data_IF_284532442090
#
_entry.id   IF_284532442090
#
_cell.length_a   1.000
_cell.length_b   1.000
_cell.length_c   1.000
_cell.angle_alpha   90.00
_cell.angle_beta   90.00
_cell.angle_gamma   90.00
#
_symmetry.space_group_name_H-M   'P 1'
#
loop_
_entity.id
_entity.type
_entity.pdbx_description
1 polymer ?
#
# COMPACT_ATOMS: atom_id res chain seq x y z
N UNK A 1 -10.02 -22.17 7.81
CA UNK A 1 -9.45 -20.69 8.03
C UNK A 1 -8.26 -20.23 6.98
N UNK A 2 -8.89 -20.62 5.42
CA UNK A 2 -8.35 -20.74 4.19
C UNK A 2 -8.60 -19.31 3.41
N UNK A 3 -9.66 -18.64 3.93
CA UNK A 3 -10.42 -17.44 3.43
C UNK A 3 -9.49 -16.17 3.44
N UNK A 4 -9.34 -16.42 5.22
CA UNK A 4 -7.79 -14.79 5.69
C UNK A 4 -6.43 -14.76 4.72
N UNK A 5 -6.43 -16.20 4.43
CA UNK A 5 -5.12 -16.38 3.71
C UNK A 5 -5.30 -15.88 1.72
N UNK A 6 -6.48 -15.79 1.73
CA UNK A 6 -7.14 -15.54 0.13
C UNK A 6 -7.21 -13.62 0.03
N UNK A 7 -7.08 -12.80 1.27
CA UNK A 7 -6.76 -11.36 1.03
C UNK A 7 -5.61 -11.11 0.98
N UNK A 8 -5.82 -9.69 -0.46
CA UNK A 8 -4.73 -9.12 -0.60
C UNK A 8 -4.25 -8.78 0.07
N UNK A 9 -2.60 -8.28 0.26
CA UNK A 9 -1.64 -7.63 1.42
C UNK A 9 -2.08 -6.34 1.05
N UNK A 10 -2.00 -5.47 -0.39
CA UNK A 10 -2.53 -4.78 -0.82
C UNK A 10 -3.79 -3.95 -0.32
N UNK A 11 -4.80 -4.25 0.32
CA UNK A 11 -5.41 -4.03 0.95
C UNK A 11 -4.97 -2.98 2.10
N UNK A 12 -4.19 -3.98 2.72
CA UNK A 12 -3.87 -2.56 4.12
C UNK A 12 -3.44 -1.20 3.82
N UNK A 13 -1.97 -1.33 2.78
CA UNK A 13 -2.03 -0.03 2.33
C UNK A 13 -2.93 1.37 2.32
N UNK A 14 -4.21 0.46 1.25
CA UNK A 14 -5.19 1.34 0.56
C UNK A 14 -5.82 1.55 1.44
N UNK A 15 -6.37 0.98 2.57
CA UNK A 15 -7.01 1.34 4.14
C UNK A 15 -6.18 2.70 5.01
N UNK A 16 -5.10 2.28 5.04
CA UNK A 16 -4.21 3.02 6.02
C UNK A 16 -4.33 4.52 4.52
N UNK A 17 -4.10 4.60 3.22
CA UNK A 17 -4.41 5.74 2.55
C UNK A 17 -5.73 6.56 2.30
N UNK A 18 -6.55 5.58 2.67
CA UNK A 18 -7.76 6.32 3.03
C UNK A 18 -7.97 6.95 4.37
N UNK A 19 -7.73 6.18 5.56
CA UNK A 19 -7.70 6.41 6.91
C UNK A 19 -6.72 7.82 7.33
N UNK A 20 -5.83 7.92 5.86
CA UNK A 20 -4.96 9.37 6.55
C UNK A 20 -5.51 10.33 5.65
N UNK A 21 -5.94 10.26 4.74
CA UNK A 21 -6.97 11.34 3.78
C UNK A 21 -8.16 11.70 4.65
N UNK A 22 -9.09 10.57 4.95
CA UNK A 22 -10.55 11.58 4.95
C UNK A 22 -10.30 11.62 6.75
N UNK A 23 -9.25 11.28 8.02
CA UNK A 23 -8.91 11.01 9.24
C UNK A 23 -8.10 12.37 9.61
N UNK A 24 -7.72 12.37 8.61
CA UNK A 24 -6.44 13.67 8.54
C UNK A 24 -6.45 14.91 8.63
N UNK A 25 -7.69 14.63 7.32
CA UNK A 25 -8.49 16.52 7.33
C UNK A 25 -7.73 16.39 6.25
N UNK A 26 -7.28 15.70 5.13
CA UNK A 26 -7.47 16.01 3.46
C UNK A 26 -5.57 15.42 3.03
N UNK A 27 -5.47 15.31 1.70
CA UNK A 27 -4.61 14.43 0.69
C UNK A 27 -2.92 15.74 1.32
N UNK A 28 -3.01 16.58 1.61
CA UNK A 28 -2.24 17.16 2.86
C UNK A 28 -1.03 16.64 3.58
N UNK A 29 -2.06 15.83 4.90
CA UNK A 29 -1.35 14.83 5.68
C UNK A 29 -0.40 13.86 4.79
N UNK A 30 -0.60 13.87 3.57
CA UNK A 30 0.50 12.81 3.11
C UNK A 30 1.66 13.26 2.66
N UNK A 31 1.82 14.89 2.86
CA UNK A 31 3.27 15.40 1.97
C UNK A 31 4.02 15.61 3.60
N UNK A 32 3.50 15.44 4.59
CA UNK A 32 3.68 15.58 6.08
C UNK A 32 5.36 15.27 6.21
N UNK A 33 6.18 15.72 6.81
CA UNK A 33 7.93 15.52 6.32
C UNK A 33 7.47 14.99 8.05
N UNK A 34 7.75 13.66 8.17
CA UNK A 34 7.91 13.15 9.09
C UNK A 34 9.49 12.89 9.86
N UNK A 35 10.70 12.90 9.20
CA UNK A 35 11.91 13.24 9.64
C UNK A 35 12.73 13.14 8.15
N UNK A 36 13.86 13.80 8.45
CA UNK A 36 15.20 14.43 7.10
C UNK A 36 16.26 12.91 7.48
N UNK A 37 16.42 12.64 6.70
CA UNK A 37 18.16 11.69 6.60
C UNK A 37 19.10 12.72 6.12
N UNK A 38 20.07 13.27 6.71
CA UNK A 38 21.73 13.56 5.98
C UNK A 38 22.27 12.51 5.23
N UNK A 39 21.76 13.76 4.02
CA UNK A 39 22.74 12.53 2.55
C UNK A 39 24.21 13.21 2.64
N UNK A 40 25.44 12.09 2.28
CA UNK A 40 26.94 12.52 2.29
C UNK A 40 26.91 13.66 1.35
N UNK A 41 25.57 14.10 0.56
CA UNK A 41 25.50 15.08 -0.79
C UNK A 41 25.70 16.08 -0.11
N UNK A 42 25.30 16.43 1.30
CA UNK A 42 24.78 17.45 2.32
C UNK A 42 23.79 17.90 2.06
N UNK A 43 22.50 17.49 1.07
CA UNK A 43 21.19 17.29 1.21
C UNK A 43 20.75 16.53 2.38
N UNK A 44 19.51 16.93 3.08
CA UNK A 44 18.70 16.68 3.69
C UNK A 44 17.56 15.83 2.77
N UNK A 45 17.54 14.19 2.69
CA UNK A 45 16.45 13.72 2.28
C UNK A 45 15.10 13.65 2.78
N UNK A 46 14.12 14.52 2.62
CA UNK A 46 12.64 14.64 3.54
C UNK A 46 12.00 13.25 3.28
N UNK A 47 11.73 12.55 4.54
CA UNK A 47 11.27 11.52 4.63
C UNK A 47 9.49 11.80 5.37
N UNK A 48 8.80 11.36 4.08
CA UNK A 48 7.42 11.89 3.87
C UNK A 48 6.31 11.19 4.44
N UNK A 49 5.19 11.36 4.75
CA UNK A 49 4.24 9.98 5.37
C UNK A 49 3.81 8.91 4.11
N UNK A 50 3.91 10.01 2.88
CA UNK A 50 3.37 9.23 1.57
C UNK A 50 4.61 8.01 0.78
N UNK A 51 5.75 8.62 1.61
CA UNK A 51 6.74 7.89 1.07
C UNK A 51 7.27 6.60 1.65
N UNK A 52 6.49 6.95 3.18
CA UNK A 52 6.69 5.62 3.86
C UNK A 52 5.23 4.75 3.67
N UNK A 53 4.22 5.08 3.15
CA UNK A 53 3.10 4.40 2.74
C UNK A 53 3.28 3.78 1.15
N UNK A 54 4.09 4.42 0.28
CA UNK A 54 4.51 3.30 -0.78
C UNK A 54 5.59 2.66 -0.53
N UNK A 55 6.33 2.84 0.78
CA UNK A 55 7.69 1.79 0.79
C UNK A 55 6.54 0.36 1.33
N UNK A 56 5.87 0.99 2.24
CA UNK A 56 5.12 -0.07 2.96
C UNK A 56 3.93 -1.21 1.89
N UNK A 57 3.58 -0.06 1.02
CA UNK A 57 2.82 -0.97 -0.05
C UNK A 57 3.60 -1.61 -1.05
N UNK A 58 5.07 -1.72 -1.18
CA UNK A 58 5.99 -2.18 -1.56
C UNK A 58 6.36 -3.57 -0.92
N UNK A 59 6.64 -3.52 0.26
CA UNK A 59 6.91 -4.52 1.05
C UNK A 59 5.30 -5.23 0.81
N UNK A 60 4.63 -5.49 1.17
CA UNK A 60 2.71 -5.97 0.83
C UNK A 60 2.64 -6.21 -0.75
N UNK A 61 3.14 -5.66 -1.42
CA UNK A 61 3.34 -6.15 -3.09
C UNK A 61 4.33 -7.62 -3.42
N UNK A 62 5.76 -7.31 -2.74
CA UNK A 62 6.55 -8.28 -2.95
C UNK A 62 6.37 -9.65 -2.09
N UNK A 63 5.67 -9.54 -0.87
CA UNK A 63 5.17 -10.87 -0.49
C UNK A 63 3.75 -10.97 -1.51
N UNK A 64 3.03 -10.14 -2.31
CA UNK A 64 1.88 -10.25 -3.01
C UNK A 64 2.37 -11.47 -4.43
N UNK A 65 3.11 -10.78 -4.53
CA UNK A 65 4.29 -11.40 -5.58
C UNK A 65 4.94 -12.88 -5.38
N UNK A 66 5.49 -12.88 -4.50
CA UNK A 66 5.42 -14.25 -4.04
C UNK A 66 4.56 -15.42 -3.82
N UNK A 67 3.23 -14.98 -3.33
CA UNK A 67 2.19 -16.00 -3.04
C UNK A 67 1.84 -16.36 -4.27
N UNK A 68 1.80 -15.35 -5.45
CA UNK A 68 1.49 -15.34 -6.83
C UNK A 68 1.97 -16.87 -7.29
N UNK A 69 3.13 -17.17 -7.12
CA UNK A 69 3.97 -18.28 -7.70
C UNK A 69 2.85 -19.23 -7.73
N UNK A 70 2.44 -19.48 -6.21
CA UNK A 70 1.64 -20.85 -5.84
C UNK A 70 0.52 -21.47 -6.53
N UNK A 71 0.44 -22.08 -7.61
CA UNK A 71 -0.50 -22.68 -8.19
C UNK A 71 -1.68 -23.78 -6.82
N UNK A 72 -2.74 -23.18 -6.51
CA UNK A 72 -3.83 -23.56 -6.07
C UNK A 72 -5.16 -23.29 -6.60
N UNK A 73 -6.19 -24.17 -6.51
CA UNK A 73 -7.47 -23.39 -6.65
C UNK A 73 -8.01 -22.32 -5.26
N UNK A 74 -7.00 -21.82 -4.30
CA UNK A 74 -7.23 -20.79 -3.45
C UNK A 74 -6.72 -19.14 -4.15
N UNK A 75 -6.20 -20.39 -5.08
CA UNK A 75 -5.12 -18.80 -6.02
C UNK A 75 -6.49 -17.83 -6.77
N UNK A 76 -6.77 -18.60 -7.47
CA UNK A 76 -8.03 -17.81 -7.86
C UNK A 76 -9.05 -17.01 -7.29
N UNK A 77 -9.49 -17.46 -5.82
CA UNK A 77 -10.18 -16.37 -5.44
C UNK A 77 -9.29 -15.12 -5.00
N UNK A 78 -7.92 -15.42 -4.52
CA UNK A 78 -7.07 -14.64 -4.41
C UNK A 78 -6.89 -13.57 -5.89
N UNK A 79 -6.51 -14.17 -6.66
CA UNK A 79 -6.33 -12.90 -8.03
C UNK A 79 -8.03 -12.47 -8.43
N UNK A 80 -9.07 -12.97 -7.76
CA UNK A 80 -10.34 -12.20 -8.28
C UNK A 80 -9.89 -11.26 -7.00
N UNK A 81 -9.84 -11.13 -5.61
CA UNK A 81 -9.98 -10.44 -4.60
C UNK A 81 -9.07 -9.11 -4.93
N UNK A 82 -7.35 -9.84 -5.52
CA UNK A 82 -6.60 -8.65 -5.81
C UNK A 82 -7.19 -7.96 -6.76
N UNK A 83 -7.61 -8.32 -7.44
CA UNK A 83 -8.39 -7.68 -8.66
C UNK A 83 -9.46 -6.38 -8.39
N UNK A 84 -10.08 -6.92 -7.31
CA UNK A 84 -10.73 -5.67 -6.60
C UNK A 84 -10.09 -5.12 -5.97
N UNK A 85 -9.31 -5.06 -5.16
CA UNK A 85 -8.15 -3.97 -4.66
C UNK A 85 -7.77 -3.30 -5.56
N UNK A 86 -7.56 -3.66 -6.47
CA UNK A 86 -6.91 -2.81 -7.42
C UNK A 86 -7.65 -1.57 -8.42
N UNK A 87 -9.24 -2.15 -8.36
CA UNK A 87 -10.24 -1.58 -8.60
C UNK A 87 -9.96 -0.63 -7.60
N UNK A 88 -10.48 -0.72 -6.73
CA UNK A 88 -9.94 0.17 -5.27
C UNK A 88 -9.01 1.08 -5.36
N UNK A 89 -7.82 0.86 -5.91
CA UNK A 89 -6.80 1.57 -5.75
C UNK A 89 -6.92 2.73 -7.22
N UNK A 90 -7.88 2.10 -8.39
CA UNK A 90 -8.43 2.84 -10.07
C UNK A 90 -9.02 4.28 -9.09
N UNK A 91 -10.43 3.81 -8.39
CA UNK A 91 -11.34 4.32 -7.69
C UNK A 91 -10.76 6.28 -7.00
N UNK A 92 -9.73 5.33 -6.13
CA UNK A 92 -9.31 6.50 -5.23
C UNK A 92 -7.90 7.37 -5.69
N UNK A 93 -7.68 7.01 -6.93
CA UNK A 93 -6.81 7.73 -7.58
C UNK A 93 -7.52 8.63 -8.74
N UNK A 94 -8.49 8.10 -8.90
CA UNK A 94 -9.48 9.14 -10.09
C UNK A 94 -10.66 10.23 -8.72
N UNK A 95 -10.26 9.97 -7.83
CA UNK A 95 -11.77 10.90 -6.48
C UNK A 95 -10.76 11.86 -6.01
#
# INVERSE_FOLDING_TARGET
MKLLAALPGLLWPLVAYLAIVYLGGGTQTLYSVLFEVPLFSGVAMKVTTNGLLVMIALVFLFFEVLKSTRISTVAIVDHMMSTFVFIGYLMAFLL
#
